data_IF_000581618798
#
_entry.id   IF_000581618798
#
_cell.length_a   1.000
_cell.length_b   1.000
_cell.length_c   1.000
_cell.angle_alpha   90.00
_cell.angle_beta   90.00
_cell.angle_gamma   90.00
#
_symmetry.space_group_name_H-M   'P 1'
#
loop_
_entity.id
_entity.type
_entity.pdbx_description
1 polymer ?
#
# COMPACT_ATOMS: atom_id res chain seq x y z
N UNK A 1 -18.92 15.95 -0.03
CA UNK A 1 -17.88 16.16 -0.84
C UNK A 1 -16.86 15.54 -0.35
N UNK A 2 -16.08 14.48 -0.72
CA UNK A 2 -15.02 13.85 -0.23
C UNK A 2 -13.51 14.49 -0.77
N UNK A 3 -12.88 15.58 -0.14
CA UNK A 3 -11.67 15.62 -0.52
C UNK A 3 -11.19 14.81 -1.08
N UNK A 4 -10.76 15.40 -2.74
CA UNK A 4 -9.93 14.42 -3.55
C UNK A 4 -8.57 14.90 -3.34
N UNK A 5 -7.97 15.05 -2.02
CA UNK A 5 -6.48 15.19 -1.77
C UNK A 5 -6.26 14.09 -2.55
N UNK A 6 -5.24 14.86 -3.49
CA UNK A 6 -4.01 14.32 -4.35
C UNK A 6 -3.24 13.75 -3.20
N UNK A 7 -3.38 12.62 -2.58
CA UNK A 7 -2.45 12.12 -1.90
C UNK A 7 -1.57 11.39 -2.96
N UNK A 8 -0.29 12.01 -2.85
CA UNK A 8 0.63 11.41 -4.13
C UNK A 8 1.44 10.19 -3.84
N UNK A 9 0.90 8.89 -4.16
CA UNK A 9 0.93 7.81 -3.69
C UNK A 9 2.70 7.70 -4.30
N UNK A 10 3.52 7.22 -3.43
CA UNK A 10 4.92 7.10 -3.92
C UNK A 10 4.78 4.99 -3.87
N UNK A 11 5.61 4.61 -5.10
CA UNK A 11 5.96 3.34 -5.53
C UNK A 11 6.96 3.17 -4.43
N UNK A 12 6.48 2.44 -2.86
CA UNK A 12 7.51 2.00 -1.70
C UNK A 12 8.27 0.92 -1.83
N UNK A 13 7.82 -0.50 -2.50
CA UNK A 13 7.89 -1.44 -2.50
C UNK A 13 7.25 -2.48 -3.33
N UNK A 14 8.07 -3.07 -4.46
CA UNK A 14 7.32 -4.49 -4.87
C UNK A 14 8.58 -5.67 -4.43
N UNK A 15 7.59 -6.65 -3.63
CA UNK A 15 8.34 -7.47 -3.71
C UNK A 15 7.39 -9.09 -3.78
N UNK A 16 7.63 -10.29 -2.69
CA UNK A 16 7.19 -11.27 -3.08
C UNK A 16 5.94 -10.88 -1.47
N UNK A 17 4.97 -12.27 -0.79
CA UNK A 17 4.51 -12.34 -0.10
C UNK A 17 5.56 -13.20 1.06
N UNK A 18 5.45 -12.22 2.35
CA UNK A 18 6.34 -12.93 3.27
C UNK A 18 7.83 -12.61 2.83
N UNK A 19 7.71 -11.37 2.13
CA UNK A 19 9.28 -10.74 2.10
C UNK A 19 9.78 -9.95 3.09
N UNK A 20 10.79 -9.37 3.62
CA UNK A 20 11.17 -8.27 4.52
C UNK A 20 11.17 -6.85 4.29
N UNK A 21 9.76 -6.34 3.62
CA UNK A 21 9.45 -5.24 3.23
C UNK A 21 9.19 -4.33 4.71
N UNK A 22 10.08 -3.31 4.48
CA UNK A 22 9.90 -2.19 6.16
C UNK A 22 8.67 -1.14 5.14
N UNK A 23 7.77 -0.54 5.41
CA UNK A 23 7.38 0.61 5.58
C UNK A 23 7.46 1.53 6.43
N UNK A 24 7.82 2.68 6.51
CA UNK A 24 7.86 3.77 7.92
C UNK A 24 8.71 2.82 9.08
N UNK A 25 9.62 2.23 8.73
CA UNK A 25 10.52 1.29 9.61
C UNK A 25 9.78 -0.10 10.16
N UNK A 26 8.93 -0.32 9.98
CA UNK A 26 8.09 -1.43 10.28
C UNK A 26 8.12 -2.73 9.14
N UNK A 27 8.19 -3.72 9.71
CA UNK A 27 8.03 -5.36 8.60
C UNK A 27 6.67 -5.59 8.24
N UNK A 28 6.02 -5.15 7.54
CA UNK A 28 4.49 -5.34 6.96
C UNK A 28 3.55 -6.21 7.36
N UNK A 29 4.29 -7.71 6.49
CA UNK A 29 4.19 -8.79 6.90
C UNK A 29 4.06 -9.48 8.03
N UNK A 30 5.23 -8.69 9.22
CA UNK A 30 4.90 -9.41 10.45
C UNK A 30 3.90 -8.65 11.24
N UNK A 31 3.19 -8.04 10.94
CA UNK A 31 2.15 -6.78 11.48
C UNK A 31 0.81 -6.97 11.24
N UNK A 32 -0.30 -6.64 11.88
CA UNK A 32 -1.80 -6.85 11.37
C UNK A 32 -2.21 -5.69 10.31
N UNK A 33 -2.61 -6.12 9.48
CA UNK A 33 -3.38 -5.21 8.26
C UNK A 33 -4.52 -4.76 8.37
N UNK A 34 -4.87 -3.39 9.00
CA UNK A 34 -6.11 -2.97 9.35
C UNK A 34 -6.49 -2.02 8.49
N UNK A 35 -7.69 -2.52 7.64
CA UNK A 35 -8.36 -1.87 6.07
C UNK A 35 -9.03 -0.61 6.26
N UNK A 36 -8.62 -0.05 5.91
CA UNK A 36 -9.10 1.71 6.72
C UNK A 36 -10.45 2.00 5.64
N UNK A 37 -11.90 2.18 6.20
CA UNK A 37 -12.70 2.05 5.19
C UNK A 37 -13.10 1.55 3.95
N UNK A 38 -12.40 0.52 3.86
CA UNK A 38 -12.38 -0.31 2.55
C UNK A 38 -12.05 1.06 1.28
N UNK A 39 -11.30 1.84 1.59
CA UNK A 39 -10.92 2.57 0.62
C UNK A 39 -9.68 2.06 -0.20
N UNK A 40 -10.26 2.26 -1.28
CA UNK A 40 -8.85 2.00 -2.63
C UNK A 40 -8.59 3.20 -3.48
N UNK A 41 -7.25 3.55 -3.65
CA UNK A 41 -6.96 3.61 -4.79
C UNK A 41 -6.18 3.34 -5.94
N UNK A 42 -6.88 4.52 -7.12
CA UNK A 42 -5.91 3.41 -8.54
C UNK A 42 -4.79 4.36 -8.55
N UNK A 43 -3.61 3.28 -8.84
CA UNK A 43 -2.33 3.39 -9.21
C UNK A 43 -2.00 3.05 -10.13
N UNK A 44 -0.83 3.57 -10.80
CA UNK A 44 -0.28 3.06 -12.24
C UNK A 44 0.64 1.63 -11.70
N UNK A 45 0.22 0.64 -12.12
CA UNK A 45 1.03 -0.91 -11.68
C UNK A 45 2.72 -0.39 -11.82
N UNK A 46 3.12 -1.24 -11.29
CA UNK A 46 4.88 -0.73 -11.15
C UNK A 46 5.64 -1.31 -11.77
N UNK A 47 5.36 -2.64 -12.89
CA UNK A 47 5.55 -3.07 -14.07
C UNK A 47 5.10 -2.23 -15.26
N UNK A 48 3.94 -1.90 -15.01
CA UNK A 48 3.20 -1.36 -16.25
C UNK A 48 2.46 -0.44 -15.88
N UNK A 49 3.26 0.74 -16.57
CA UNK A 49 2.79 2.26 -15.66
C UNK A 49 1.50 3.17 -16.46
N UNK A 50 1.54 2.31 -17.62
CA UNK A 50 0.11 2.50 -18.36
C UNK A 50 -0.93 1.95 -17.98
N UNK A 51 -1.03 0.68 -16.74
CA UNK A 51 -1.89 0.21 -16.62
C UNK A 51 -2.51 0.93 -15.11
N UNK A 52 -3.33 1.54 -14.43
CA UNK A 52 -4.28 1.38 -13.31
C UNK A 52 -4.75 0.72 -12.65
N UNK A 53 -4.47 -0.08 -11.55
CA UNK A 53 -4.64 -0.85 -11.17
C UNK A 53 -5.37 -0.35 -9.45
N UNK A 54 -6.28 -1.20 -8.58
CA UNK A 54 -6.89 -0.72 -7.42
C UNK A 54 -6.00 -1.33 -6.22
N UNK A 55 -5.43 -0.48 -5.55
CA UNK A 55 -4.88 -0.54 -4.72
C UNK A 55 -5.65 -0.70 -2.89
N UNK A 56 -5.93 -1.29 -2.07
CA UNK A 56 -6.10 -1.62 -1.30
C UNK A 56 -5.17 -0.63 0.27
N UNK A 57 -5.74 0.52 0.60
CA UNK A 57 -5.31 1.02 1.84
C UNK A 57 -5.51 0.44 3.03
N UNK A 58 -4.04 0.19 3.54
CA UNK A 58 -4.19 -0.77 4.70
C UNK A 58 -3.25 0.17 5.72
N UNK A 59 -3.53 -0.18 7.29
CA UNK A 59 -2.76 0.35 8.11
C UNK A 59 -2.21 -0.71 9.01
N UNK A 60 -0.78 -0.32 9.24
CA UNK A 60 -0.35 -1.27 10.49
C UNK A 60 0.55 -0.43 11.45
N UNK A 61 0.69 -1.38 12.88
CA UNK A 61 1.26 -0.70 13.96
C UNK A 61 0.17 -0.23 14.70
N UNK A 62 0.17 0.60 16.03
CA UNK A 62 -0.31 0.95 16.71
C UNK A 62 -1.44 2.06 16.36
N UNK A 63 -2.52 2.39 17.02
CA UNK A 63 -3.23 3.02 17.24
C UNK A 63 -2.88 4.60 17.16
N UNK A 64 -2.19 5.08 17.72
CA UNK A 64 -1.40 6.25 17.81
C UNK A 64 -0.53 6.62 16.86
N UNK A 65 -0.01 6.35 15.93
CA UNK A 65 0.95 6.17 15.07
C UNK A 65 0.99 4.78 14.11
N UNK A 66 -0.46 4.65 12.82
CA UNK A 66 -0.12 4.31 12.35
C UNK A 66 0.30 4.46 11.05
N UNK A 67 1.23 3.15 10.58
CA UNK A 67 1.59 3.86 9.14
C UNK A 67 0.67 2.88 8.10
N UNK A 68 0.19 4.00 7.21
CA UNK A 68 -0.60 4.27 6.03
C UNK A 68 0.06 3.71 4.80
N UNK A 69 -0.42 2.58 3.96
CA UNK A 69 0.13 2.39 2.90
C UNK A 69 -0.85 1.54 1.92
N UNK A 70 -1.37 1.47 0.54
CA UNK A 70 -1.17 0.66 -0.35
C UNK A 70 -0.70 -0.08 -0.96
N UNK A 71 -1.35 -1.55 -0.53
CA UNK A 71 -1.10 -2.92 -1.25
C UNK A 71 -2.19 -3.51 -1.93
N UNK A 72 -1.55 -3.90 -3.27
CA UNK A 72 -2.31 -4.66 -3.55
C UNK A 72 -1.40 -6.10 -4.30
N UNK A 73 -1.88 -7.51 -4.41
CA UNK A 73 -1.44 -8.51 -5.00
C UNK A 73 -0.96 -7.80 -6.67
N UNK A 74 -0.35 -7.68 -7.26
CA UNK A 74 -0.16 -7.37 -8.49
C UNK A 74 0.30 -8.57 -9.53
N UNK A 75 0.81 -9.96 -8.91
CA UNK A 75 0.96 -11.39 -10.01
C UNK A 75 1.12 -12.13 -8.39
N UNK A 76 1.09 -13.53 -9.15
CA UNK A 76 1.21 -14.46 -8.59
C UNK A 76 2.32 -14.41 -7.61
N UNK A 77 2.14 -14.47 -5.86
CA UNK A 77 3.12 -14.50 -5.30
C UNK A 77 4.02 -12.84 -4.86
N UNK A 78 3.40 -11.68 -5.89
CA UNK A 78 3.81 -10.70 -5.91
C UNK A 78 2.96 -9.61 -5.39
N UNK A 79 3.43 -8.67 -4.58
CA UNK A 79 2.54 -7.43 -4.23
C UNK A 79 3.30 -6.66 -3.99
N UNK A 80 2.96 -5.71 -4.11
CA UNK A 80 3.17 -4.09 -4.83
C UNK A 80 2.20 -2.96 -3.54
N UNK A 81 3.42 -2.42 -3.12
CA UNK A 81 3.33 -1.33 -1.39
C UNK A 81 3.63 0.16 -2.19
N UNK A 82 2.36 1.34 -2.08
CA UNK A 82 2.92 2.46 -1.74
C UNK A 82 2.30 3.45 -1.05
N UNK A 83 2.72 4.01 -0.73
CA UNK A 83 3.15 4.85 1.00
C UNK A 83 2.59 6.49 0.57
N UNK A 84 1.83 6.72 0.96
CA UNK A 84 1.30 8.49 0.64
C UNK A 84 2.57 9.20 0.91
N UNK A 85 2.90 10.38 -0.07
CA UNK A 85 4.24 11.55 0.22
C UNK A 85 3.49 11.97 1.09
#
# INVERSE_FOLDING_TARGET
>A
MGQQTKERWKTAHLGKRGDRVRLGGRQIWQCEWRWINKNTVRLPHPLHTDQLFSFMICEVGPASAPVRFAAAQVEPEMWAFYVPD
#
